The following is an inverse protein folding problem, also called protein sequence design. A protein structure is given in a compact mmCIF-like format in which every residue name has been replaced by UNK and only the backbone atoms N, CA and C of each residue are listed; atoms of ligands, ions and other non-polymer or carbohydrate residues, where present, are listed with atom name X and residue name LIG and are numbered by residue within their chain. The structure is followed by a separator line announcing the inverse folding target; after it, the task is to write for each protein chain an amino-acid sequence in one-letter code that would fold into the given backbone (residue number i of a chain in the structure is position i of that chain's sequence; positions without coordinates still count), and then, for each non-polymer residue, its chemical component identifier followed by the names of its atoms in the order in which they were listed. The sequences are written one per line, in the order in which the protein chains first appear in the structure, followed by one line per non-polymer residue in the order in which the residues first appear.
data_IF_700353191496
#
_entry.id   IF_700353191496
#
_cell.length_a   1.000
_cell.length_b   1.000
_cell.length_c   1.000
_cell.angle_alpha   90.00
_cell.angle_beta   90.00
_cell.angle_gamma   90.00
#
_symmetry.space_group_name_H-M   'P 1'
#
loop_
_entity.id
_entity.type
_entity.pdbx_description
1 polymer ?
#
# COMPACT_ATOMS: atom_id res chain seq x y z
N UNK A 1 1.15 -4.89 17.78
CA UNK A 1 0.62 -4.07 17.24
C UNK A 1 1.48 -2.59 16.75
N UNK A 2 2.31 -2.92 16.26
CA UNK A 2 2.86 -1.12 15.64
C UNK A 2 2.56 -1.21 13.96
N UNK A 3 1.95 -1.59 13.11
CA UNK A 3 1.75 -1.56 11.86
C UNK A 3 -0.05 -1.61 12.26
N UNK A 4 -0.90 -0.72 11.78
CA UNK A 4 -2.01 -0.88 11.31
C UNK A 4 -2.74 -0.85 10.13
N UNK A 5 -3.22 -2.09 10.15
CA UNK A 5 -3.76 -1.98 8.14
C UNK A 5 -5.45 -2.15 7.95
N UNK A 6 -5.61 -1.68 6.70
CA UNK A 6 -7.25 -1.53 6.02
C UNK A 6 -7.04 -1.89 4.83
N UNK A 7 -7.77 -2.51 4.63
CA UNK A 7 -8.34 -2.92 3.13
C UNK A 7 -9.02 -1.40 2.37
N UNK A 8 -8.59 -0.90 1.50
CA UNK A 8 -9.65 -0.56 0.67
C UNK A 8 -10.62 -0.73 0.27
N UNK A 9 -12.41 -0.29 0.25
CA UNK A 9 -13.46 -0.40 0.05
C UNK A 9 -13.54 -0.24 -1.53
N UNK A 10 -13.28 -1.12 -2.53
CA UNK A 10 -13.65 -0.86 -3.78
C UNK A 10 -15.34 -1.40 -4.27
N UNK A 11 -15.93 -0.43 -4.41
CA UNK A 11 -16.96 -0.41 -4.49
C UNK A 11 -17.32 -0.87 -6.11
N UNK A 12 -16.76 -0.11 -6.95
CA UNK A 12 -16.58 0.10 -8.66
C UNK A 12 -15.45 0.03 -8.92
N UNK A 13 -14.57 -0.70 -9.62
CA UNK A 13 -13.52 -0.16 -10.40
C UNK A 13 -12.06 -0.96 -9.04
N UNK A 14 -10.89 -0.44 -8.82
CA UNK A 14 -9.80 -0.83 -8.13
C UNK A 14 -9.33 0.43 -7.62
N UNK A 15 -8.97 0.52 -6.70
CA UNK A 15 -8.02 1.44 -5.82
C UNK A 15 -6.44 1.39 -6.21
N UNK A 16 -5.78 2.21 -7.10
CA UNK A 16 -4.46 1.69 -7.65
C UNK A 16 -3.64 3.00 -7.63
N UNK A 17 -3.53 3.71 -6.53
CA UNK A 17 -2.69 4.50 -5.46
C UNK A 17 -1.50 4.09 -5.46
N UNK A 18 -0.37 4.35 -5.39
CA UNK A 18 0.91 3.45 -4.56
C UNK A 18 2.00 4.43 -4.49
N UNK A 19 1.21 5.05 -3.36
CA UNK A 19 2.00 5.99 -2.58
C UNK A 19 2.55 5.70 -1.17
N UNK A 20 4.21 5.84 -1.20
CA UNK A 20 4.90 5.42 0.12
C UNK A 20 5.25 6.92 0.96
N UNK A 21 4.67 7.35 2.16
CA UNK A 21 5.33 8.59 2.62
C UNK A 21 6.35 7.71 4.56
N UNK A 22 7.13 8.17 4.42
CA UNK A 22 8.15 8.39 5.65
C UNK A 22 8.14 9.58 5.90
N UNK A 23 7.56 9.88 7.20
CA UNK A 23 7.87 11.26 7.88
C UNK A 23 8.68 11.19 9.01
N UNK A 24 9.74 11.96 9.44
CA UNK A 24 10.50 12.12 10.32
C UNK A 24 10.47 13.35 11.27
N UNK A 25 10.90 13.94 11.95
CA UNK A 25 10.85 14.80 12.77
C UNK A 25 10.99 16.30 11.95
N UNK A 26 12.05 16.36 10.66
CA UNK A 26 12.19 17.87 9.81
C UNK A 26 11.92 17.18 8.91
N UNK A 27 11.75 16.44 8.04
CA UNK A 27 11.88 15.73 6.44
C UNK A 27 10.80 14.16 6.49
N UNK A 28 10.12 14.69 4.99
CA UNK A 28 9.02 13.66 4.68
C UNK A 28 9.95 13.42 3.64
N UNK A 29 9.75 11.95 3.08
CA UNK A 29 10.44 11.38 2.19
C UNK A 29 9.01 10.82 0.91
N UNK A 30 8.97 11.46 0.53
CA UNK A 30 7.82 10.76 -0.74
C UNK A 30 8.09 9.96 -1.65
N UNK A 31 7.68 8.82 -2.15
CA UNK A 31 7.62 8.36 -3.51
C UNK A 31 6.24 7.53 -4.10
N UNK A 32 5.97 7.92 -5.58
CA UNK A 32 4.79 7.43 -6.07
C UNK A 32 5.03 7.05 -7.47
N UNK A 33 4.41 6.46 -8.13
CA UNK A 33 4.61 6.08 -9.40
C UNK A 33 3.77 4.71 -9.89
N UNK A 34 4.65 4.00 -10.75
CA UNK A 34 3.73 2.41 -11.34
C UNK A 34 3.99 1.39 -10.42
N UNK A 35 4.92 1.75 -8.96
CA UNK A 35 5.39 0.76 -8.38
C UNK A 35 4.57 0.16 -6.91
N UNK A 36 3.90 -1.17 -7.10
CA UNK A 36 3.87 -1.95 -6.37
C UNK A 36 4.55 -1.96 -5.45
N UNK A 37 4.47 -1.91 -4.02
CA UNK A 37 4.89 -2.96 -2.97
C UNK A 37 5.21 -3.98 -2.64
N UNK A 38 6.15 -4.66 -4.30
CA UNK A 38 5.87 -6.37 -4.31
C UNK A 38 7.11 -6.76 -4.05
N UNK A 39 7.90 -8.01 -4.29
CA UNK A 39 9.06 -8.65 -3.95
C UNK A 39 9.59 -7.83 -5.93
N UNK A 40 8.07 -8.27 -6.54
CA UNK A 40 8.83 -8.25 -8.46
C UNK A 40 8.87 -7.09 -8.62
N UNK A 41 8.20 -5.84 -8.63
CA UNK A 41 8.72 -4.47 -8.59
C UNK A 41 9.74 -3.81 -8.05
N UNK A 42 9.77 -4.16 -6.38
CA UNK A 42 11.14 -3.62 -6.00
C UNK A 42 12.53 -4.35 -6.42
N UNK A 43 12.65 -5.51 -6.88
CA UNK A 43 14.07 -6.60 -7.20
C UNK A 43 14.03 -6.03 -8.66
N UNK A 44 13.78 -5.18 -9.64
CA UNK A 44 13.34 -5.03 -10.66
C UNK A 44 13.27 -5.77 -11.58
N UNK A 45 12.20 -6.79 -11.63
CA UNK A 45 11.50 -7.53 -12.41
C UNK A 45 10.82 -7.27 -13.26
N UNK A 46 10.21 -5.64 -13.29
CA UNK A 46 9.78 -4.98 -14.09
C UNK A 46 10.17 -3.45 -14.18
N UNK A 47 9.86 -2.60 -15.32
CA UNK A 47 10.51 -1.40 -15.92
C UNK A 47 9.08 -0.84 -14.97
N UNK A 48 9.72 0.12 -14.10
CA UNK A 48 8.86 0.83 -13.03
C UNK A 48 9.48 2.30 -13.02
N UNK A 49 8.27 3.49 -13.02
CA UNK A 49 8.59 4.89 -13.10
C UNK A 49 7.86 5.58 -11.69
N UNK A 50 9.08 5.69 -11.18
CA UNK A 50 8.47 6.53 -9.69
C UNK A 50 9.48 7.79 -9.11
N UNK A 51 8.70 9.12 -9.10
CA UNK A 51 8.76 10.31 -8.44
C UNK A 51 9.36 10.09 -6.95
N UNK A 52 10.86 10.41 -6.40
CA UNK A 52 11.16 10.55 -5.41
C UNK A 52 11.10 12.11 -4.76
N UNK A 53 10.32 12.10 -3.88
CA UNK A 53 10.04 13.63 -3.48
C UNK A 53 10.77 13.98 -1.92
N UNK A 54 11.81 15.09 -1.10
CA UNK A 54 12.49 15.11 -0.04
C UNK A 54 11.80 16.05 0.51
N UNK A 55 11.02 16.40 1.26
CA UNK A 55 10.27 17.76 1.46
C UNK A 55 10.24 17.81 3.09
N UNK A 56 10.36 19.15 3.12
CA UNK A 56 10.09 19.47 4.73
C UNK A 56 8.84 18.97 5.39
N UNK A 57 8.90 18.58 6.78
CA UNK A 57 7.22 17.92 7.40
C UNK A 57 6.48 18.67 7.43
N UNK A 58 6.52 20.36 7.47
CA UNK A 58 5.77 21.49 7.57
C UNK A 58 5.61 22.11 6.20
N UNK A 59 5.95 21.72 5.25
CA UNK A 59 5.40 21.73 3.68
C UNK A 59 4.06 21.78 3.51
N UNK A 60 3.54 22.46 2.89
CA UNK A 60 2.01 22.12 1.66
C UNK A 60 1.48 20.87 1.13
N UNK A 61 2.79 20.82 0.63
CA UNK A 61 2.90 19.04 -0.35
C UNK A 61 2.63 18.40 0.89
N UNK A 62 3.24 18.03 1.70
CA UNK A 62 3.09 17.11 2.80
C UNK A 62 2.01 17.58 3.73
N UNK A 63 1.63 18.42 3.95
CA UNK A 63 -0.09 18.95 4.72
C UNK A 63 -0.94 17.75 3.48
N UNK A 64 -0.84 18.55 2.47
CA UNK A 64 -1.77 18.08 1.38
C UNK A 64 -2.03 16.31 1.45
N UNK A 65 -0.71 16.04 1.51
CA UNK A 65 -0.76 14.44 1.26
C UNK A 65 -1.04 13.41 2.55
N UNK A 66 -1.10 14.06 3.92
CA UNK A 66 -1.51 14.02 5.07
C UNK A 66 -3.03 14.26 5.13
N UNK A 67 -3.63 14.88 4.50
CA UNK A 67 -4.88 15.66 4.78
C UNK A 67 -5.63 14.36 3.32
N UNK A 68 -4.59 14.16 2.20
CA UNK A 68 -5.22 12.90 1.52
C UNK A 68 -5.87 11.54 2.18
N UNK A 69 -4.15 10.84 2.95
CA UNK A 69 -4.37 10.00 3.92
C UNK A 69 -5.25 9.81 4.86
N UNK A 70 -5.65 10.83 5.37
CA UNK A 70 -6.16 10.95 6.73
C UNK A 70 -7.88 10.72 6.71
N UNK A 71 -8.51 11.37 5.36
CA UNK A 71 -9.67 11.17 4.15
C UNK A 71 -9.96 9.87 4.29
N UNK A 72 -8.90 9.27 3.48
CA UNK A 72 -9.35 7.65 3.53
C UNK A 72 -9.07 6.68 4.52
N UNK A 73 -8.55 7.02 5.57
CA UNK A 73 -8.09 6.31 6.64
C UNK A 73 -9.00 6.31 7.94
N UNK A 74 -10.01 7.42 7.84
CA UNK A 74 -10.38 7.98 8.66
C UNK A 74 -11.94 7.71 8.00
N UNK A 75 -12.24 7.78 6.25
CA UNK A 75 -13.62 7.58 6.08
C UNK A 75 -14.43 8.60 6.07
N UNK A 76 -13.85 10.00 6.19
CA UNK A 76 -13.87 11.18 6.15
C UNK A 76 -15.07 11.44 4.51
N UNK A 77 -16.04 11.64 4.28
CA UNK A 77 -17.56 11.48 3.47
C UNK A 77 -17.72 10.40 2.61
N UNK A 78 -17.05 9.37 2.47
CA UNK A 78 -17.64 7.95 2.33
C UNK A 78 -16.42 6.97 3.07
N UNK A 79 -17.21 5.80 3.06
CA UNK A 79 -16.82 4.29 3.22
C UNK A 79 -15.51 3.90 2.04
N UNK A 80 -14.36 4.66 2.68
CA UNK A 80 -12.94 3.97 1.55
C UNK A 80 -12.19 3.01 1.99
N UNK A 81 -12.56 2.74 3.08
CA UNK A 81 -11.42 1.28 3.82
C UNK A 81 -12.24 0.70 4.94
N UNK A 82 -12.27 -0.50 5.13
CA UNK A 82 -12.29 -1.54 6.01
C UNK A 82 -11.46 -2.36 7.08
N UNK A 83 -11.62 -2.24 8.11
CA UNK A 83 -10.89 -3.04 8.82
C UNK A 83 -10.24 -4.90 8.40
N UNK A 84 -9.09 -5.03 8.87
CA UNK A 84 -8.47 -6.12 8.05
C UNK A 84 -9.18 -7.23 8.27
N UNK A 85 -9.96 -7.84 9.40
CA UNK A 85 -10.84 -8.74 9.35
C UNK A 85 -11.82 -9.33 8.13
N UNK A 86 -12.45 -7.80 7.28
CA UNK A 86 -13.11 -8.12 6.74
C UNK A 86 -12.80 -9.03 5.45
N UNK A 87 -11.79 -8.66 4.82
CA UNK A 87 -10.81 -9.70 3.76
C UNK A 87 -9.92 -10.44 3.66
N UNK A 88 -9.25 -10.70 5.37
CA UNK A 88 -8.33 -11.36 5.90
C UNK A 88 -9.09 -12.86 5.73
N UNK A 89 -8.76 -13.37 4.72
CA UNK A 89 -9.75 -14.98 4.84
C UNK A 89 -7.50 -15.33 5.09
N UNK A 90 -8.58 -16.49 6.26
CA UNK A 90 -7.74 -17.86 6.86
C UNK A 90 -7.40 -19.10 5.72
N UNK A 91 -6.40 -18.79 5.61
CA UNK A 91 -6.18 -20.12 4.24
C UNK A 91 -5.81 -21.78 5.24
N UNK A 92 -6.93 -22.42 4.94
CA UNK A 92 -6.86 -23.56 5.17
C UNK A 92 -5.40 -24.21 5.48
N UNK A 93 -5.46 -25.65 5.84
CA UNK A 93 -3.81 -26.36 5.31
C UNK A 93 -3.22 -26.63 4.52
N UNK A 94 -4.22 -27.30 3.24
CA UNK A 94 -4.04 -27.37 2.16
C UNK A 94 -4.08 -26.73 1.31
N UNK A 95 -4.72 -25.06 1.63
CA UNK A 95 -4.36 -24.07 0.75
C UNK A 95 -3.43 -23.23 0.89
N UNK A 96 -2.44 -23.73 2.30
CA UNK A 96 -1.33 -23.07 2.66
C UNK A 96 -0.29 -24.38 1.99
N UNK A 97 -0.21 -25.51 1.90
CA UNK A 97 0.23 -25.96 0.91
C UNK A 97 0.65 -25.99 -0.27
N UNK A 98 -0.82 -25.28 -1.33
CA UNK A 98 -0.81 -25.32 -2.73
C UNK A 98 0.08 -23.86 -2.59
N UNK A 99 -0.42 -22.85 -1.88
CA UNK A 99 0.27 -21.55 -1.83
C UNK A 99 1.73 -21.50 -2.11
N UNK A 100 2.14 -22.62 -0.97
CA UNK A 100 3.80 -22.47 -0.58
C UNK A 100 4.54 -23.04 -1.93
N UNK A 101 3.92 -24.17 -2.71
CA UNK A 101 4.48 -24.60 -3.70
C UNK A 101 4.27 -23.38 -4.88
N UNK A 102 3.05 -22.95 -4.85
CA UNK A 102 3.22 -21.50 -6.26
C UNK A 102 4.03 -20.69 -5.75
N UNK A 103 4.42 -20.31 -4.96
CA UNK A 103 5.72 -19.46 -4.24
C UNK A 103 7.17 -19.62 -4.39
N UNK A 104 7.52 -21.45 -4.25
CA UNK A 104 8.49 -21.37 -4.57
C UNK A 104 8.21 -21.91 -5.91
N UNK A 105 7.59 -22.05 -6.72
CA UNK A 105 7.49 -22.23 -8.13
C UNK A 105 7.63 -21.07 -8.92
N UNK A 106 7.27 -19.57 -8.25
CA UNK A 106 7.36 -18.22 -8.38
C UNK A 106 6.08 -17.97 -9.42
N UNK A 107 5.28 -18.59 -9.44
CA UNK A 107 3.99 -18.44 -9.70
C UNK A 107 3.00 -17.71 -9.10
N UNK A 108 3.30 -17.10 -8.13
CA UNK A 108 2.55 -15.80 -7.98
C UNK A 108 3.17 -14.71 -7.92
N UNK A 109 2.36 -13.77 -7.80
CA UNK A 109 2.78 -11.97 -8.38
C UNK A 109 3.80 -11.44 -7.00
N UNK A 110 3.82 -12.42 -6.32
CA UNK A 110 4.15 -11.72 -4.86
C UNK A 110 5.46 -12.21 -4.63
#
# INVERSE_FOLDING_TARGET
DKIKVRWYNTVIGQYHTKLVTVQTADKTYITNGSSNITERTLRDYNLEANLRIIAPTDSELTDEINAYFDRIWNNEDALYTLDVEEYQNSLTFFQRGIYALQRWAKLTSY
#
